data_IF_583430050900
#
_entry.id   IF_583430050900
#
_cell.length_a   1.000
_cell.length_b   1.000
_cell.length_c   1.000
_cell.angle_alpha   90.00
_cell.angle_beta   90.00
_cell.angle_gamma   90.00
#
_symmetry.space_group_name_H-M   'P 1'
#
loop_
_entity.id
_entity.type
_entity.pdbx_description
1 polymer ?
#
# COMPACT_ATOMS: atom_id res chain seq x y z
N UNK A 1 -15.40 11.10 7.38
CA UNK A 1 -14.45 10.81 8.29
C UNK A 1 -13.29 9.57 8.07
N UNK A 2 -14.29 8.54 7.33
CA UNK A 2 -13.21 7.48 7.25
C UNK A 2 -11.91 7.43 6.46
N UNK A 3 -11.94 8.72 5.65
CA UNK A 3 -11.06 8.79 4.24
C UNK A 3 -9.62 9.53 4.66
N UNK A 4 -9.81 10.56 5.35
CA UNK A 4 -8.71 11.28 5.89
C UNK A 4 -7.93 10.14 6.99
N UNK A 5 -8.33 9.43 7.46
CA UNK A 5 -7.51 8.26 8.31
C UNK A 5 -6.86 7.20 7.29
N UNK A 6 -7.04 6.84 6.27
CA UNK A 6 -6.69 6.24 5.45
C UNK A 6 -5.74 6.84 4.50
N UNK A 7 -5.69 8.10 3.88
CA UNK A 7 -5.04 9.01 3.44
C UNK A 7 -3.58 9.17 4.41
N UNK A 8 -3.81 9.74 5.83
CA UNK A 8 -2.68 9.70 6.28
C UNK A 8 -1.98 8.95 6.50
N UNK A 9 -2.59 7.33 7.13
CA UNK A 9 -2.17 6.04 7.20
C UNK A 9 -1.10 5.22 6.26
N UNK A 10 -1.25 5.91 5.36
CA UNK A 10 -0.49 5.18 3.93
C UNK A 10 0.67 6.26 2.84
N UNK A 11 0.26 7.32 3.21
CA UNK A 11 1.56 8.32 2.57
C UNK A 11 1.26 8.13 1.08
N UNK A 12 0.03 8.52 0.74
CA UNK A 12 -0.97 8.40 -0.49
C UNK A 12 0.22 9.03 -1.26
N UNK A 13 0.37 8.68 -2.54
CA UNK A 13 1.29 8.95 -3.48
C UNK A 13 3.14 9.04 -2.58
N UNK A 14 3.45 8.86 -1.75
CA UNK A 14 4.84 8.60 -1.53
C UNK A 14 5.27 6.78 -1.51
N UNK A 15 6.16 6.83 -2.21
CA UNK A 15 6.95 5.14 -2.42
C UNK A 15 7.31 4.63 -1.32
N UNK A 16 6.59 3.49 -1.12
CA UNK A 16 6.68 3.02 0.17
C UNK A 16 7.20 1.96 -0.31
N UNK A 17 7.49 1.06 0.98
CA UNK A 17 8.35 -0.38 0.81
C UNK A 17 7.01 -1.17 1.96
N UNK A 18 6.77 -2.27 0.83
CA UNK A 18 5.58 -3.17 1.06
C UNK A 18 6.38 -4.61 1.29
N UNK A 19 5.98 -5.39 2.22
CA UNK A 19 6.23 -6.82 2.33
C UNK A 19 5.38 -7.42 2.52
N UNK A 20 5.13 -8.76 1.55
CA UNK A 20 4.28 -9.34 1.42
C UNK A 20 4.35 -10.31 2.43
N UNK A 21 3.42 -11.43 3.19
CA UNK A 21 3.19 -12.71 3.83
C UNK A 21 4.38 -13.52 3.21
N UNK A 22 4.01 -13.74 2.19
CA UNK A 22 5.27 -14.57 1.22
C UNK A 22 7.08 -14.66 1.50
N UNK A 23 7.11 -13.38 2.33
CA UNK A 23 8.64 -12.31 2.59
C UNK A 23 8.78 -11.56 1.43
N UNK A 24 8.17 -11.76 0.41
CA UNK A 24 8.70 -11.03 -0.76
C UNK A 24 8.51 -9.46 0.03
N UNK A 25 9.22 -8.55 -0.53
CA UNK A 25 9.26 -6.86 -0.40
C UNK A 25 9.50 -6.23 -1.78
N UNK A 26 8.47 -5.51 -1.96
CA UNK A 26 8.53 -4.93 -3.29
C UNK A 26 8.11 -2.95 -2.94
N UNK A 27 8.58 -2.26 -4.14
CA UNK A 27 8.31 -0.93 -3.91
C UNK A 27 6.98 -0.79 -4.30
N UNK A 28 6.06 0.80 -4.02
CA UNK A 28 5.23 0.99 -4.42
C UNK A 28 4.55 1.92 -4.28
N UNK A 29 3.73 2.55 -4.51
CA UNK A 29 2.29 3.62 -4.24
C UNK A 29 1.57 3.13 -4.25
N UNK A 30 1.02 3.95 -3.07
CA UNK A 30 -0.49 3.79 -2.59
C UNK A 30 -1.39 4.93 -3.11
N UNK A 31 -2.40 4.24 -4.09
CA UNK A 31 -3.06 4.88 -5.23
C UNK A 31 -4.37 5.22 -4.39
N UNK A 32 -4.75 4.55 -3.35
CA UNK A 32 -6.33 4.22 -3.33
C UNK A 32 -6.11 3.11 -2.75
N UNK A 33 -8.01 2.82 -2.23
CA UNK A 33 -8.88 1.67 -1.81
C UNK A 33 -9.60 1.10 -2.92
N UNK A 34 -9.58 -0.31 -3.31
CA UNK A 34 -11.00 -0.48 -3.99
C UNK A 34 -12.37 -0.13 -3.58
N UNK A 35 -13.10 -0.42 -4.23
CA UNK A 35 -14.67 -0.60 -3.56
C UNK A 35 -14.48 -1.68 -2.34
N UNK A 36 -13.78 -2.46 -3.04
CA UNK A 36 -14.11 -3.68 -2.07
C UNK A 36 -13.17 -3.98 -0.51
N UNK A 37 -12.78 -2.86 -0.20
CA UNK A 37 -11.19 -2.52 0.79
C UNK A 37 -10.28 -3.00 0.51
N UNK A 38 -9.73 -3.65 -0.74
CA UNK A 38 -8.45 -3.61 -1.30
C UNK A 38 -7.76 -2.42 -1.58
N UNK A 39 -6.66 -2.42 -0.61
CA UNK A 39 -5.29 -1.29 -1.27
C UNK A 39 -4.99 -1.64 -2.57
N UNK A 40 -5.04 -0.62 -3.35
CA UNK A 40 -4.26 -0.48 -4.82
C UNK A 40 -3.28 0.34 -4.30
N UNK A 41 -1.97 -0.68 -4.87
CA UNK A 41 -0.29 -0.40 -5.03
C UNK A 41 0.04 -0.40 -6.38
N UNK A 42 0.75 0.70 -7.09
CA UNK A 42 0.97 0.69 -8.35
C UNK A 42 2.26 0.57 -7.64
N UNK A 43 3.01 -0.52 -8.40
CA UNK A 43 4.65 -1.22 -8.84
C UNK A 43 5.39 -0.24 -9.70
N UNK A 44 6.85 -0.79 -9.92
CA UNK A 44 7.50 0.32 -10.58
C UNK A 44 7.16 0.14 -12.07
N UNK A 45 6.66 -0.41 -12.67
CA UNK A 45 6.27 -1.34 -14.16
C UNK A 45 4.67 -0.52 -14.72
N UNK A 46 4.43 0.48 -13.95
CA UNK A 46 3.09 0.95 -13.54
C UNK A 46 2.07 0.33 -13.47
N UNK A 47 1.73 -0.86 -13.52
CA UNK A 47 1.32 -2.11 -12.86
C UNK A 47 0.40 -1.63 -11.39
N UNK A 48 -1.16 -1.60 -11.02
CA UNK A 48 -1.69 -1.62 -9.98
C UNK A 48 -2.35 -2.83 -9.80
N UNK A 49 -1.71 -3.37 -8.63
CA UNK A 49 -1.98 -4.34 -7.82
C UNK A 49 -3.21 -4.41 -6.82
N UNK A 50 -4.04 -5.13 -6.26
CA UNK A 50 -5.32 -4.72 -5.88
C UNK A 50 -4.44 -5.74 -4.48
N UNK A 51 -3.97 -5.74 -3.00
CA UNK A 51 -3.51 -6.71 -1.94
C UNK A 51 -4.92 -6.10 -0.83
N UNK A 52 -5.03 -7.21 -0.40
CA UNK A 52 -5.37 -7.34 1.26
C UNK A 52 -5.04 -6.69 2.27
N UNK A 53 -5.65 -5.65 3.21
CA UNK A 53 -4.66 -5.29 4.49
C UNK A 53 -4.12 -5.80 4.98
N UNK A 54 -4.59 -7.65 4.63
CA UNK A 54 -4.14 -8.28 5.97
C UNK A 54 -2.71 -9.13 4.72
N UNK A 55 -2.50 -9.03 3.43
CA UNK A 55 -1.57 -9.08 2.71
C UNK A 55 -0.48 -8.67 2.97
N UNK A 56 -0.47 -7.64 3.22
CA UNK A 56 1.13 -6.53 2.90
C UNK A 56 1.31 -6.05 3.90
N UNK A 57 2.29 -6.17 4.84
CA UNK A 57 2.91 -5.14 5.75
C UNK A 57 3.56 -4.11 5.62
N UNK A 58 2.99 -2.84 5.61
CA UNK A 58 3.45 -1.52 5.48
C UNK A 58 5.41 -1.27 5.74
N UNK A 59 6.54 -1.85 5.76
CA UNK A 59 7.36 -1.11 6.65
C UNK A 59 7.84 0.28 6.44
N UNK A 60 7.72 1.35 7.83
CA UNK A 60 8.10 2.32 7.55
C UNK A 60 9.38 2.49 7.95
N UNK A 61 10.53 2.65 7.59
CA UNK A 61 11.94 2.57 8.05
C UNK A 61 11.80 3.76 9.25
N UNK A 62 11.30 3.75 10.88
CA UNK A 62 11.46 3.99 11.76
C UNK A 62 12.57 5.11 11.87
N UNK A 63 12.99 6.21 11.61
CA UNK A 63 14.56 6.86 11.54
C UNK A 63 14.34 7.03 13.02
#
# INVERSE_FOLDING_TARGET
>A
LKDLYLLCLFGKDKVSHFKSLAGLSFNGIIRGVSSHGKLQVELENEIIKEFDIKEIEMRIGSI
#
